data_IF_667181710659
#
_entry.id   IF_667181710659
#
_cell.length_a   1.000
_cell.length_b   1.000
_cell.length_c   1.000
_cell.angle_alpha   90.00
_cell.angle_beta   90.00
_cell.angle_gamma   90.00
#
_symmetry.space_group_name_H-M   'P 1'
#
loop_
_entity.id
_entity.type
_entity.pdbx_description
1 polymer ?
#
# COMPACT_ATOMS: atom_id res chain seq x y z
N UNK A 1 -13.61 -4.80 -7.75
CA UNK A 1 -13.57 -3.93 -6.48
C UNK A 1 -12.89 -4.72 -5.54
N UNK A 2 -11.82 -3.76 -4.87
CA UNK A 2 -11.55 -5.08 -3.98
C UNK A 2 -11.76 -4.07 -2.54
N UNK A 3 -12.78 -4.81 -2.05
CA UNK A 3 -13.12 -4.73 -0.71
C UNK A 3 -12.52 -5.00 0.37
N UNK A 4 -11.69 -6.68 0.57
CA UNK A 4 -10.98 -6.89 1.61
C UNK A 4 -9.87 -8.24 1.07
N UNK A 5 -8.66 -8.30 1.86
CA UNK A 5 -8.02 -9.35 1.58
C UNK A 5 -7.39 -9.98 2.68
N UNK A 6 -6.38 -10.93 2.23
CA UNK A 6 -5.72 -11.33 2.99
C UNK A 6 -4.76 -11.77 3.32
N UNK A 7 -3.82 -12.50 4.24
CA UNK A 7 -2.05 -12.49 4.23
C UNK A 7 -1.85 -12.76 4.99
N UNK A 8 -1.53 -14.63 4.60
CA UNK A 8 -0.72 -15.52 5.57
C UNK A 8 0.49 -15.04 5.34
N UNK A 9 1.35 -14.68 4.57
CA UNK A 9 2.81 -14.96 4.11
C UNK A 9 3.32 -13.61 5.07
N UNK A 10 4.82 -14.61 6.17
CA UNK A 10 5.72 -13.54 6.90
C UNK A 10 6.44 -12.47 6.11
N UNK A 11 7.12 -11.60 6.79
CA UNK A 11 8.00 -10.59 6.37
C UNK A 11 9.13 -11.29 5.77
N UNK A 12 9.66 -12.03 6.18
CA UNK A 12 10.33 -13.29 5.59
C UNK A 12 10.47 -13.23 4.24
N UNK A 13 9.09 -14.43 4.01
CA UNK A 13 8.30 -14.71 2.87
C UNK A 13 7.99 -13.40 1.79
N UNK A 14 7.87 -12.54 2.11
CA UNK A 14 7.80 -11.36 1.14
C UNK A 14 9.06 -11.12 0.77
N UNK A 15 9.64 -10.98 1.96
CA UNK A 15 11.53 -10.15 1.57
C UNK A 15 12.01 -10.95 0.52
N UNK A 16 11.97 -12.43 0.58
CA UNK A 16 12.37 -13.59 -0.45
C UNK A 16 11.86 -13.67 -1.85
N UNK A 17 10.35 -13.14 -1.46
CA UNK A 17 9.68 -13.79 -3.16
C UNK A 17 9.90 -12.08 -3.77
N UNK A 18 9.99 -11.03 -3.18
CA UNK A 18 9.86 -9.92 -3.72
C UNK A 18 11.14 -8.88 -3.86
N UNK A 19 12.32 -9.40 -3.55
CA UNK A 19 13.64 -9.26 -3.10
C UNK A 19 14.11 -7.75 -2.48
N UNK A 20 13.40 -7.97 -1.62
CA UNK A 20 13.26 -6.69 -0.17
C UNK A 20 14.44 -6.79 0.10
N UNK A 21 16.14 -5.76 -0.20
CA UNK A 21 16.80 -5.15 0.56
C UNK A 21 16.74 -4.81 1.98
N UNK A 22 15.92 -4.20 1.98
CA UNK A 22 15.42 -3.15 3.28
C UNK A 22 14.29 -3.63 4.31
N UNK A 23 14.85 -4.35 5.39
CA UNK A 23 13.40 -4.02 6.16
C UNK A 23 13.58 -3.59 7.69
N UNK A 24 12.99 -2.83 8.06
CA UNK A 24 12.49 -2.20 9.39
C UNK A 24 13.16 -2.74 10.29
N UNK A 25 14.06 -2.29 10.95
CA UNK A 25 14.82 -3.13 12.33
C UNK A 25 13.57 -3.41 13.50
N UNK A 26 13.38 -4.77 13.77
CA UNK A 26 12.32 -5.14 14.88
C UNK A 26 10.45 -5.65 13.89
N UNK A 27 10.52 -5.04 13.27
CA UNK A 27 9.44 -5.40 12.16
C UNK A 27 8.72 -6.74 11.84
N UNK A 28 7.80 -6.75 13.13
CA UNK A 28 7.04 -8.03 12.71
C UNK A 28 6.14 -7.76 11.92
N UNK A 29 5.23 -8.97 11.30
CA UNK A 29 4.24 -9.25 10.47
C UNK A 29 3.67 -10.58 10.66
N UNK A 30 2.49 -10.46 11.72
CA UNK A 30 1.63 -11.43 12.35
C UNK A 30 0.50 -11.51 10.62
N UNK A 31 0.02 -12.72 10.75
CA UNK A 31 -0.95 -13.16 9.67
C UNK A 31 -1.99 -12.66 9.59
N UNK A 32 -2.94 -11.74 8.92
CA UNK A 32 -4.12 -11.18 8.85
C UNK A 32 -5.42 -11.42 7.65
N UNK A 33 -5.91 -12.17 7.91
CA UNK A 33 -6.68 -13.00 7.58
C UNK A 33 -7.71 -11.98 7.18
N UNK A 34 -8.22 -10.67 7.66
CA UNK A 34 -9.37 -9.80 7.13
C UNK A 34 -9.00 -8.54 7.11
N UNK A 35 -7.92 -8.29 6.47
CA UNK A 35 -7.76 -7.13 6.35
C UNK A 35 -8.78 -5.32 5.40
N UNK A 36 -8.95 -4.63 6.58
CA UNK A 36 -10.01 -3.72 5.70
C UNK A 36 -9.18 -2.24 4.92
N UNK A 37 -9.98 -1.69 4.85
CA UNK A 37 -9.55 0.05 4.20
C UNK A 37 -9.78 0.57 5.35
N UNK A 38 -8.32 1.84 5.41
CA UNK A 38 -8.05 2.39 6.09
C UNK A 38 -7.14 1.46 7.71
N UNK A 39 -6.92 0.44 7.88
CA UNK A 39 -5.76 0.06 8.28
C UNK A 39 -4.47 -0.09 7.92
N UNK A 40 -3.42 -0.09 8.39
CA UNK A 40 -1.88 0.19 7.81
C UNK A 40 -1.71 -1.44 7.71
N UNK A 41 -0.75 -1.22 6.22
CA UNK A 41 -0.48 -2.64 5.84
C UNK A 41 0.82 -2.44 5.43
N UNK A 42 1.60 -3.88 5.48
CA UNK A 42 2.76 -3.31 4.29
C UNK A 42 2.70 -3.15 2.52
N UNK A 43 3.67 -2.49 2.05
CA UNK A 43 3.46 -2.24 0.83
C UNK A 43 5.34 -2.50 0.46
N UNK A 44 5.02 -2.64 -0.92
CA UNK A 44 6.44 -2.67 -1.39
C UNK A 44 6.75 -1.51 -2.13
N UNK A 45 7.89 -0.60 -1.92
CA UNK A 45 8.16 0.51 -2.98
C UNK A 45 9.72 0.50 -2.98
N UNK A 46 9.97 1.29 -4.03
CA UNK A 46 11.17 1.32 -4.31
C UNK A 46 11.92 2.43 -3.14
N UNK A 47 12.61 2.82 -2.77
CA UNK A 47 13.74 3.95 -2.13
C UNK A 47 14.01 4.81 -3.20
N UNK A 48 13.66 6.09 -2.83
CA UNK A 48 14.19 6.96 -3.93
C UNK A 48 15.45 7.55 -3.75
N UNK A 49 16.36 7.23 -3.04
CA UNK A 49 17.46 7.14 -2.90
C UNK A 49 18.54 6.01 -3.48
N UNK A 50 18.29 5.08 -3.18
CA UNK A 50 19.23 4.02 -3.61
C UNK A 50 18.74 2.85 -4.54
N UNK A 51 17.45 3.19 -4.54
CA UNK A 51 16.87 2.62 -5.40
C UNK A 51 16.40 1.43 -5.52
N UNK A 52 16.65 0.91 -3.99
CA UNK A 52 16.40 -0.83 -3.65
C UNK A 52 15.07 -0.83 -2.98
N UNK A 53 14.65 -1.75 -3.30
CA UNK A 53 13.22 -2.35 -3.02
C UNK A 53 12.91 -2.65 -0.84
N UNK A 54 11.87 -1.33 -0.43
CA UNK A 54 11.91 -1.50 0.88
C UNK A 54 10.52 -2.15 1.18
N UNK A 55 10.11 -2.39 2.54
CA UNK A 55 8.55 -2.70 2.82
C UNK A 55 8.59 -1.88 3.73
N UNK A 56 7.01 -1.08 3.43
CA UNK A 56 6.65 -0.10 4.23
C UNK A 56 5.43 -0.04 5.29
N UNK A 57 5.18 0.18 6.25
CA UNK A 57 4.04 0.73 6.89
C UNK A 57 2.80 1.13 5.87
N UNK A 58 1.96 1.49 5.64
CA UNK A 58 0.89 2.81 4.91
C UNK A 58 -0.35 2.14 4.50
N UNK A 59 -1.19 3.24 5.26
CA UNK A 59 -2.66 2.98 5.58
C UNK A 59 -3.37 2.95 4.17
N UNK A 60 -4.14 2.32 4.14
CA UNK A 60 -5.35 1.87 2.55
C UNK A 60 -6.08 3.09 2.76
N UNK A 61 -5.96 3.69 1.71
CA UNK A 61 -6.67 4.63 1.05
C UNK A 61 -5.77 5.89 1.28
N UNK A 62 -6.22 6.48 -0.78
CA UNK A 62 -5.14 7.66 -0.88
C UNK A 62 -5.98 8.78 -0.18
N UNK A 63 -4.86 9.78 0.49
CA UNK A 63 -5.08 11.27 0.74
C UNK A 63 -4.23 12.04 0.26
N UNK A 64 -5.05 12.91 -0.92
CA UNK A 64 -4.36 14.24 -1.36
C UNK A 64 -3.22 14.94 -0.44
N UNK A 65 -2.21 14.82 -1.29
CA UNK A 65 -0.96 15.20 -0.34
C UNK A 65 -1.38 16.87 0.23
N UNK A 66 -2.33 17.73 -0.60
CA UNK A 66 -2.75 18.82 0.11
C UNK A 66 -3.28 18.78 1.48
N UNK A 67 -4.22 18.16 1.62
CA UNK A 67 -4.56 17.39 3.22
C UNK A 67 -3.69 17.69 4.17
N UNK A 68 -3.90 18.67 5.49
CA UNK A 68 -3.14 19.02 6.36
C UNK A 68 -3.00 17.56 7.23
N UNK A 69 -4.16 17.61 7.56
CA UNK A 69 -4.37 16.34 8.50
C UNK A 69 -4.68 15.09 7.57
N UNK A 70 -4.10 13.81 7.59
CA UNK A 70 -4.41 12.75 6.67
C UNK A 70 -5.66 12.05 7.51
N UNK A 71 -5.65 12.03 9.04
CA UNK A 71 -6.64 11.18 9.57
C UNK A 71 -8.18 12.17 9.18
N UNK A 72 -7.82 13.39 9.08
CA UNK A 72 -9.53 13.96 9.07
C UNK A 72 -10.32 13.55 7.58
N UNK A 73 -9.28 13.25 6.67
CA UNK A 73 -9.96 12.88 5.31
C UNK A 73 -10.47 11.72 5.22
N UNK A 74 -11.73 11.63 4.97
CA UNK A 74 -12.49 10.64 4.34
C UNK A 74 -12.38 9.58 3.50
N UNK A 75 -11.84 8.19 3.53
CA UNK A 75 -11.30 7.61 2.81
C UNK A 75 -11.82 6.65 1.74
N UNK A 76 -13.57 7.01 1.61
CA UNK A 76 -14.50 6.25 1.40
C UNK A 76 -14.64 6.04 -0.27
N UNK A 77 -13.89 6.83 -0.66
CA UNK A 77 -14.05 7.08 -2.13
C UNK A 77 -12.83 6.42 -2.85
N UNK A 78 -11.73 6.76 -1.77
CA UNK A 78 -10.25 6.36 -2.20
C UNK A 78 -9.59 5.03 -1.81
N UNK A 79 -10.24 4.06 -1.46
CA UNK A 79 -9.53 3.28 -1.33
C UNK A 79 -9.82 2.04 -2.59
N UNK A 80 -10.22 2.50 -3.87
CA UNK A 80 -10.17 1.90 -5.27
C UNK A 80 -10.09 3.10 -6.48
N UNK A 81 -9.77 2.72 -7.30
CA UNK A 81 -9.51 4.02 -8.51
C UNK A 81 -10.11 3.27 -9.83
N UNK A 82 -10.84 3.95 -10.71
CA UNK A 82 -11.04 2.88 -11.83
C UNK A 82 -10.28 3.50 -13.05
N UNK A 83 -10.01 1.93 -13.46
CA UNK A 83 -8.85 2.07 -14.42
C UNK A 83 -9.15 3.18 -15.47
N UNK A 84 -10.22 2.84 -16.21
CA UNK A 84 -10.41 4.25 -16.76
C UNK A 84 -10.59 5.48 -16.91
N UNK A 85 -10.48 5.89 -15.92
CA UNK A 85 -10.10 7.28 -15.43
C UNK A 85 -9.63 8.03 -14.64
N UNK A 86 -7.96 6.87 -14.02
CA UNK A 86 -7.11 6.90 -12.95
C UNK A 86 -6.27 8.57 -13.81
N UNK A 87 -6.11 8.28 -15.07
CA UNK A 87 -5.33 9.23 -15.14
C UNK A 87 -5.82 10.56 -16.09
N UNK A 88 -7.33 10.73 -15.65
CA UNK A 88 -8.27 11.69 -15.91
C UNK A 88 -8.76 12.60 -14.66
N UNK A 89 -8.86 11.91 -13.34
CA UNK A 89 -8.95 12.35 -12.12
C UNK A 89 -7.85 13.10 -11.38
N UNK A 90 -7.47 14.41 -10.95
CA UNK A 90 -6.61 15.15 -10.74
C UNK A 90 -6.07 13.92 -9.61
N UNK A 91 -6.91 13.62 -8.14
CA UNK A 91 -6.10 13.04 -6.57
C UNK A 91 -5.44 12.14 -7.58
N UNK A 92 -5.84 10.96 -8.41
CA UNK A 92 -5.35 9.99 -9.08
C UNK A 92 -4.27 9.85 -10.14
N UNK A 93 -4.24 10.91 -10.92
CA UNK A 93 -3.19 10.96 -11.33
C UNK A 93 -1.71 11.07 -11.10
N UNK A 94 -1.38 11.70 -10.57
CA UNK A 94 0.20 11.95 -9.87
C UNK A 94 0.70 11.00 -8.81
N UNK A 95 -0.39 10.47 -8.09
CA UNK A 95 0.63 9.33 -7.34
C UNK A 95 0.59 8.00 -8.19
N UNK A 96 -0.76 7.60 -9.60
CA UNK A 96 -0.58 6.59 -10.37
C UNK A 96 0.89 6.87 -11.42
N UNK A 97 1.27 7.94 -11.32
CA UNK A 97 2.42 8.38 -12.79
C UNK A 97 3.97 7.90 -11.55
N UNK A 98 3.57 8.56 -10.66
CA UNK A 98 4.91 8.81 -9.63
C UNK A 98 5.12 7.97 -8.49
N UNK A 99 3.77 7.69 -7.67
CA UNK A 99 3.98 7.25 -5.95
C UNK A 99 3.57 5.81 -6.33
N UNK A 100 3.66 4.80 -7.21
CA UNK A 100 3.14 3.57 -7.23
C UNK A 100 3.56 2.44 -6.30
N UNK A 101 3.32 0.93 -5.57
CA UNK A 101 3.70 0.50 -4.83
C UNK A 101 2.37 -1.15 -5.36
N UNK A 102 3.14 -2.04 -4.38
CA UNK A 102 3.05 -3.09 -4.50
C UNK A 102 2.47 -3.55 -3.16
N UNK A 103 1.23 -4.21 -3.20
CA UNK A 103 0.96 -4.43 -2.17
C UNK A 103 0.88 -6.24 -1.79
N UNK A 104 1.41 -6.21 -1.07
CA UNK A 104 1.04 -8.36 -0.94
C UNK A 104 0.16 -8.82 -0.64
N UNK A 105 -0.24 -10.07 -0.83
CA UNK A 105 -1.52 -10.79 -0.21
C UNK A 105 -1.53 -11.90 -1.16
N UNK A 106 -1.93 -12.80 -0.09
CA UNK A 106 -2.66 -14.47 -0.24
C UNK A 106 -3.64 -14.59 -1.37
N UNK A 107 -4.65 -13.18 -1.02
CA UNK A 107 -5.54 -13.69 -1.34
C UNK A 107 -6.67 -12.82 -1.35
N UNK A 108 -8.01 -12.87 -1.82
CA UNK A 108 -9.26 -11.51 -1.65
C UNK A 108 -10.33 -12.08 -0.80
N UNK A 109 -11.04 -11.61 -0.23
CA UNK A 109 -12.32 -11.98 0.31
C UNK A 109 -13.82 -11.76 -0.41
#
# INVERSE_FOLDING_TARGET
>A
MCGRYYRRSDKQRIAEAFRIGKLPPGFELPPDYNIAPSTFQPVIRSDRETRERELTMMRWGLVPAKVADPNSFKIFSTTNARAESILDKPIWKGPFTHTRCLVPLDGFL
#
